data_IF_955286515996
#
_entry.id   IF_955286515996
#
_cell.length_a   1.000
_cell.length_b   1.000
_cell.length_c   1.000
_cell.angle_alpha   90.00
_cell.angle_beta   90.00
_cell.angle_gamma   90.00
#
_symmetry.space_group_name_H-M   'P 1'
#
loop_
_entity.id
_entity.type
_entity.pdbx_description
1 polymer ?
#
# COMPACT_ATOMS: atom_id res chain seq x y z
N UNK A 1 2.89 3.22 -7.44
CA UNK A 1 1.43 3.33 -6.50
C UNK A 1 0.81 2.43 -8.08
N UNK A 2 0.60 1.44 -8.46
CA UNK A 2 0.13 0.82 -9.56
C UNK A 2 -0.79 1.47 -10.33
N UNK A 3 -1.38 2.18 -9.67
CA UNK A 3 -2.25 3.01 -10.39
C UNK A 3 -1.99 4.47 -11.23
N UNK A 4 -1.05 4.48 -10.78
CA UNK A 4 -0.11 5.62 -12.16
C UNK A 4 0.19 5.34 -13.20
N UNK A 5 0.99 3.55 -13.20
CA UNK A 5 1.29 3.15 -14.16
C UNK A 5 0.38 3.87 -15.94
N UNK A 6 -0.85 4.07 -15.34
CA UNK A 6 -1.40 4.23 -16.67
C UNK A 6 -1.14 5.73 -16.99
N UNK A 7 -0.71 6.37 -16.87
CA UNK A 7 -0.18 7.85 -16.80
C UNK A 7 0.83 7.89 -17.82
N UNK A 8 1.61 7.19 -18.49
CA UNK A 8 2.38 6.64 -19.39
C UNK A 8 1.54 6.96 -20.98
N UNK A 9 -0.19 6.36 -20.80
CA UNK A 9 -0.89 6.27 -21.73
C UNK A 9 -1.12 8.05 -22.40
N UNK A 10 -0.85 8.75 -21.34
CA UNK A 10 -0.99 10.50 -21.31
C UNK A 10 0.25 11.18 -21.96
N UNK A 11 1.35 10.43 -22.05
CA UNK A 11 2.82 11.01 -22.13
C UNK A 11 3.06 11.94 -21.26
N UNK A 12 2.51 10.86 -19.71
CA UNK A 12 3.19 11.81 -18.51
C UNK A 12 4.15 11.06 -17.91
N UNK A 13 5.15 11.65 -17.55
CA UNK A 13 6.63 11.35 -16.82
C UNK A 13 6.87 11.42 -15.04
N UNK A 14 6.73 10.32 -14.46
CA UNK A 14 6.45 10.91 -13.22
C UNK A 14 8.14 10.61 -12.61
N UNK A 15 8.60 11.08 -11.09
CA UNK A 15 9.74 10.48 -10.57
C UNK A 15 9.32 10.83 -9.28
N UNK A 16 9.66 9.89 -8.36
CA UNK A 16 10.56 10.22 -6.62
C UNK A 16 11.57 10.52 -6.43
N UNK A 17 11.84 11.74 -5.69
CA UNK A 17 13.51 11.91 -5.16
C UNK A 17 12.81 11.67 -3.94
N UNK A 18 13.94 11.24 -3.69
CA UNK A 18 14.47 10.75 -1.70
C UNK A 18 15.77 10.91 -1.25
N UNK A 19 16.29 12.25 -1.17
CA UNK A 19 17.60 12.29 -0.84
C UNK A 19 17.44 13.35 0.35
N UNK A 20 18.97 13.77 0.63
CA UNK A 20 19.37 14.56 1.69
C UNK A 20 18.40 16.24 1.99
N UNK A 21 18.49 16.49 0.91
CA UNK A 21 18.08 17.78 0.18
C UNK A 21 16.34 18.01 -0.12
N UNK A 22 15.80 17.26 -0.53
CA UNK A 22 14.08 16.68 -0.98
C UNK A 22 13.78 15.73 -0.87
N UNK A 23 12.63 15.99 -0.01
CA UNK A 23 11.36 14.21 -0.57
C UNK A 23 10.26 14.90 -1.58
N UNK A 24 10.50 14.49 -2.24
CA UNK A 24 9.69 15.25 -3.16
C UNK A 24 8.70 14.13 -4.44
N UNK A 25 7.84 14.32 -4.96
CA UNK A 25 7.03 13.52 -6.34
C UNK A 25 7.00 14.55 -7.35
N UNK A 26 7.27 14.46 -8.58
CA UNK A 26 7.02 15.74 -9.43
C UNK A 26 6.62 14.71 -10.71
N UNK A 27 6.15 15.44 -11.52
CA UNK A 27 5.97 14.92 -12.53
C UNK A 27 5.76 15.91 -13.58
N UNK A 28 5.85 15.43 -15.43
CA UNK A 28 5.86 16.28 -15.96
C UNK A 28 5.50 15.79 -17.72
N UNK A 29 4.56 16.31 -18.47
CA UNK A 29 4.17 15.97 -19.93
C UNK A 29 4.87 15.67 -20.81
N UNK A 30 5.46 14.82 -21.62
CA UNK A 30 6.32 14.46 -22.56
C UNK A 30 5.71 15.11 -23.47
N UNK A 31 4.44 15.17 -24.34
CA UNK A 31 3.74 15.58 -25.86
C UNK A 31 3.68 16.50 -25.66
N UNK A 32 4.10 17.33 -26.66
CA UNK A 32 4.31 18.92 -27.07
C UNK A 32 3.17 19.23 -27.03
N UNK A 33 2.93 20.78 -26.45
CA UNK A 33 1.25 21.32 -26.23
C UNK A 33 0.21 20.48 -25.81
N UNK A 34 0.42 19.87 -24.78
CA UNK A 34 -0.58 18.63 -24.64
C UNK A 34 0.01 19.62 -22.72
N UNK A 35 -0.89 19.52 -22.32
CA UNK A 35 -1.32 20.09 -20.78
C UNK A 35 -1.81 18.88 -19.67
N UNK A 36 -1.16 18.82 -18.57
CA UNK A 36 -1.99 17.57 -17.11
C UNK A 36 -1.75 18.70 -16.40
N UNK A 37 -2.89 18.57 -15.22
CA UNK A 37 -2.59 19.20 -14.03
C UNK A 37 -3.47 17.88 -13.15
N UNK A 38 -2.75 17.74 -12.03
CA UNK A 38 -3.24 17.20 -10.70
C UNK A 38 -3.81 17.88 -9.66
N UNK A 39 -4.70 17.84 -9.10
CA UNK A 39 -5.36 18.41 -8.21
C UNK A 39 -6.12 17.81 -7.20
N UNK A 40 -6.07 18.52 -6.20
CA UNK A 40 -6.77 18.00 -4.78
C UNK A 40 -8.55 18.56 -4.88
N UNK A 41 -9.35 18.01 -4.98
CA UNK A 41 -11.18 19.12 -4.88
C UNK A 41 -11.61 19.09 -3.62
N UNK A 42 -12.69 19.54 -3.64
CA UNK A 42 -13.10 20.35 -1.85
C UNK A 42 -12.98 19.12 -1.54
N UNK A 43 -13.63 17.67 -1.87
CA UNK A 43 -13.66 16.47 -0.97
C UNK A 43 -12.56 16.12 -0.99
N UNK A 44 -11.63 16.07 -0.90
CA UNK A 44 -10.36 15.63 -0.91
C UNK A 44 -9.77 14.73 -1.33
N UNK A 45 -10.06 14.44 -3.28
CA UNK A 45 -9.97 13.31 -3.99
C UNK A 45 -9.00 14.06 -4.35
N UNK A 46 -7.84 12.93 -5.08
CA UNK A 46 -6.89 13.96 -6.17
C UNK A 46 -6.87 13.24 -7.28
N UNK A 47 -7.54 13.99 -8.13
CA UNK A 47 -7.95 13.74 -9.48
C UNK A 47 -6.49 14.72 -10.57
N UNK A 48 -6.31 13.88 -11.81
CA UNK A 48 -5.20 14.18 -13.18
C UNK A 48 -6.39 14.68 -14.11
N UNK A 49 -6.19 15.72 -14.41
CA UNK A 49 -6.91 16.17 -15.59
C UNK A 49 -6.28 16.10 -16.90
N UNK A 50 -6.38 16.04 -18.33
CA UNK A 50 -5.88 16.06 -19.10
C UNK A 50 -7.04 17.15 -20.22
N UNK A 51 -6.30 18.39 -20.69
CA UNK A 51 -6.70 19.73 -21.53
C UNK A 51 -6.98 18.66 -22.88
N UNK A 52 -8.43 18.94 -23.02
CA UNK A 52 -9.04 18.32 -24.67
C UNK A 52 -8.96 19.75 -25.41
N UNK A 53 -8.45 20.03 -26.76
CA UNK A 53 -8.00 21.11 -27.48
C UNK A 53 -9.54 21.11 -28.07
N UNK A 54 -10.32 19.70 -28.60
CA UNK A 54 -11.33 19.80 -29.27
C UNK A 54 -12.44 20.53 -28.61
N UNK A 55 -12.54 20.35 -27.46
CA UNK A 55 -13.48 20.65 -26.51
C UNK A 55 -13.65 22.29 -25.74
N UNK A 56 -11.94 22.47 -25.69
CA UNK A 56 -11.53 23.42 -24.67
C UNK A 56 -12.14 22.93 -23.30
N UNK A 57 -11.26 22.20 -22.74
CA UNK A 57 -12.32 22.15 -21.62
C UNK A 57 -10.95 20.89 -20.88
N UNK A 58 -11.00 20.38 -19.32
CA UNK A 58 -10.53 19.74 -18.79
C UNK A 58 -11.29 18.51 -18.30
N UNK A 59 -10.43 17.22 -19.23
CA UNK A 59 -11.06 16.13 -18.81
C UNK A 59 -10.41 15.26 -17.46
N UNK A 60 -11.61 14.62 -16.87
CA UNK A 60 -11.14 13.77 -16.10
C UNK A 60 -10.24 12.62 -16.49
N UNK A 61 -8.86 12.47 -16.40
CA UNK A 61 -8.17 11.15 -16.62
C UNK A 61 -8.06 10.15 -15.83
N UNK A 62 -7.67 10.77 -14.48
CA UNK A 62 -7.73 9.16 -13.48
C UNK A 62 -7.59 10.14 -12.32
N UNK A 63 -8.76 9.63 -11.26
CA UNK A 63 -8.53 9.68 -9.63
C UNK A 63 -7.83 8.97 -8.69
N UNK A 64 -7.03 8.92 -8.09
CA UNK A 64 -6.77 8.25 -6.44
C UNK A 64 -8.04 7.67 -6.28
N UNK A 65 -8.46 6.53 -6.54
CA UNK A 65 -9.76 5.27 -6.30
C UNK A 65 -10.30 5.75 -4.98
N UNK A 66 -12.01 6.22 -5.54
CA UNK A 66 -13.00 5.74 -4.18
C UNK A 66 -13.28 4.85 -3.82
N UNK A 67 -12.69 3.68 -4.68
CA UNK A 67 -12.97 2.21 -4.08
C UNK A 67 -12.50 1.93 -2.46
N UNK A 68 -14.09 1.24 -1.79
CA UNK A 68 -13.98 1.04 -0.72
C UNK A 68 -12.27 0.39 0.11
N UNK A 69 -11.75 -0.71 -0.62
CA UNK A 69 -10.42 -1.03 0.11
C UNK A 69 -9.32 0.34 -0.08
N UNK A 70 -9.45 1.50 -1.11
CA UNK A 70 -8.86 2.40 -0.90
C UNK A 70 -8.97 4.01 0.05
N UNK A 71 -10.48 3.78 0.75
CA UNK A 71 -10.53 4.84 1.86
C UNK A 71 -9.85 4.13 3.51
N UNK A 72 -9.17 4.99 4.19
CA UNK A 72 -8.50 5.02 5.41
C UNK A 72 -9.24 5.08 6.58
N UNK A 73 -9.01 4.06 7.46
CA UNK A 73 -8.42 2.15 6.89
C UNK A 73 -9.10 1.37 6.01
N UNK A 74 -8.41 0.97 5.88
CA UNK A 74 -9.31 0.36 5.02
C UNK A 74 -10.04 -0.78 5.24
N UNK A 75 -9.72 -1.47 5.85
CA UNK A 75 -9.98 -2.19 7.25
C UNK A 75 -9.96 -2.31 8.27
N UNK A 76 -10.99 -2.42 9.28
CA UNK A 76 -10.83 -2.25 10.65
C UNK A 76 -11.43 -3.74 11.18
N UNK A 77 -10.79 -4.55 12.50
CA UNK A 77 -9.73 -4.40 12.99
C UNK A 77 -8.31 -4.10 12.27
N UNK A 78 -7.18 -4.27 13.29
CA UNK A 78 -6.08 -4.33 12.95
C UNK A 78 -5.72 -5.95 12.50
N UNK A 79 -4.94 -6.49 11.80
CA UNK A 79 -4.16 -8.00 11.05
C UNK A 79 -5.38 -8.06 9.65
N UNK A 80 -5.98 -7.44 9.24
CA UNK A 80 -6.90 -7.52 8.12
C UNK A 80 -6.46 -6.67 7.25
N UNK A 81 -6.73 -7.56 6.07
CA UNK A 81 -6.66 -6.94 4.86
C UNK A 81 -7.74 -6.91 3.89
N UNK A 82 -7.92 -5.84 3.17
CA UNK A 82 -9.06 -5.82 2.32
C UNK A 82 -8.96 -6.25 1.28
N UNK A 83 -10.10 -6.76 0.75
CA UNK A 83 -10.56 -7.95 -0.75
C UNK A 83 -11.53 -7.38 -1.30
N UNK A 84 -11.70 -6.95 -2.70
CA UNK A 84 -12.86 -6.67 -3.26
C UNK A 84 -13.79 -7.92 -3.53
N UNK A 85 -12.92 -8.52 -3.80
CA UNK A 85 -13.62 -9.48 -4.80
C UNK A 85 -13.72 -10.65 -3.67
N UNK A 86 -14.08 -10.81 -2.47
CA UNK A 86 -14.41 -11.26 -0.95
C UNK A 86 -15.70 -10.57 -0.61
N UNK A 87 -16.75 -11.42 0.06
CA UNK A 87 -17.95 -10.95 0.72
C UNK A 87 -17.89 -12.11 2.42
N UNK A 88 -17.57 -11.47 3.50
CA UNK A 88 -17.02 -10.36 3.34
C UNK A 88 -15.71 -9.29 3.14
N UNK A 89 -15.23 -8.22 2.31
CA UNK A 89 -14.37 -7.65 2.22
C UNK A 89 -13.36 -7.66 2.94
N UNK A 90 -13.50 -7.64 4.39
CA UNK A 90 -12.45 -7.54 5.38
C UNK A 90 -12.00 -8.48 5.88
N UNK A 91 -11.24 -9.14 6.20
CA UNK A 91 -10.58 -10.36 5.78
C UNK A 91 -9.27 -10.35 7.39
N UNK A 92 -9.49 -11.59 7.96
CA UNK A 92 -8.25 -12.03 9.14
C UNK A 92 -6.60 -12.50 8.12
N UNK A 93 -5.63 -11.86 8.31
CA UNK A 93 -4.45 -12.31 7.76
C UNK A 93 -4.64 -13.89 8.36
N UNK A 94 -4.12 -14.37 7.45
CA UNK A 94 -3.71 -15.93 7.72
C UNK A 94 -3.13 -16.09 8.97
N UNK A 95 -3.44 -17.02 9.76
CA UNK A 95 -2.80 -17.58 11.31
C UNK A 95 -3.50 -16.59 12.03
N UNK A 96 -4.37 -15.64 11.80
CA UNK A 96 -5.74 -14.82 12.50
C UNK A 96 -6.73 -15.49 12.74
N UNK A 97 -7.82 -15.51 13.74
CA UNK A 97 -8.90 -15.28 13.54
C UNK A 97 -9.72 -14.26 14.20
N UNK A 98 -11.43 -14.08 13.87
CA UNK A 98 -12.14 -13.14 14.10
C UNK A 98 -12.01 -13.26 15.87
N UNK A 99 -11.91 -11.90 16.91
CA UNK A 99 -12.28 -12.77 17.72
C UNK A 99 -14.09 -12.51 17.99
N UNK A 100 -14.02 -13.58 19.76
CA UNK A 100 -15.28 -13.68 19.84
C UNK A 100 -16.54 -12.30 19.93
N UNK A 101 -16.49 -11.15 20.20
CA UNK A 101 -17.29 -9.84 20.04
C UNK A 101 -17.67 -9.87 18.96
N UNK A 102 -18.47 -9.64 18.40
CA UNK A 102 -18.90 -9.65 16.80
C UNK A 102 -20.07 -8.36 17.38
N UNK A 103 -19.57 -6.91 16.43
CA UNK A 103 -20.99 -5.85 16.58
C UNK A 103 -21.50 -5.94 15.13
N UNK A 104 -22.70 -6.23 15.10
CA UNK A 104 -23.26 -5.70 13.47
C UNK A 104 -23.17 -6.98 12.85
N UNK A 105 -22.70 -8.09 12.82
CA UNK A 105 -22.18 -8.98 11.85
C UNK A 105 -20.68 -8.78 11.57
N UNK A 106 -20.08 -7.48 11.72
CA UNK A 106 -18.41 -7.24 11.89
C UNK A 106 -17.83 -7.68 13.00
N UNK A 107 -16.59 -8.07 13.05
CA UNK A 107 -15.68 -8.58 13.73
C UNK A 107 -14.61 -7.68 14.15
N UNK A 108 -14.76 -7.35 15.54
CA UNK A 108 -14.12 -6.42 16.30
C UNK A 108 -12.62 -6.28 16.89
N UNK A 109 -12.23 -7.77 16.69
CA UNK A 109 -10.72 -7.93 16.15
C UNK A 109 -10.43 -9.21 15.44
N UNK A 110 -9.05 -8.79 14.91
CA UNK A 110 -8.08 -10.44 14.62
C UNK A 110 -7.56 -10.75 15.60
N UNK A 111 -7.22 -12.14 16.20
CA UNK A 111 -6.78 -12.36 16.95
C UNK A 111 -5.66 -13.32 16.69
N UNK A 112 -3.99 -13.63 16.75
CA UNK A 112 -3.20 -14.43 16.84
C UNK A 112 -3.61 -16.21 17.19
N UNK A 113 -3.81 -17.12 16.65
CA UNK A 113 -4.45 -18.34 16.48
C UNK A 113 -3.78 -18.93 17.63
N UNK A 114 -2.21 -18.71 17.50
CA UNK A 114 -1.02 -19.36 18.39
C UNK A 114 -0.07 -18.07 18.49
N UNK A 115 -0.03 -18.04 20.28
CA UNK A 115 1.04 -16.94 20.63
C UNK A 115 2.32 -17.08 20.30
N UNK A 116 3.02 -16.51 19.75
CA UNK A 116 4.20 -16.32 19.32
C UNK A 116 5.45 -16.38 20.52
N UNK A 117 6.65 -17.22 20.13
CA UNK A 117 7.36 -17.79 20.80
C UNK A 117 8.86 -17.20 21.01
N UNK A 118 8.69 -16.07 19.64
CA UNK A 118 10.18 -15.35 19.36
C UNK A 118 11.01 -16.27 18.50
N UNK A 119 11.36 -17.26 19.22
CA UNK A 119 12.46 -18.13 18.47
C UNK A 119 12.00 -19.68 17.91
N UNK A 120 11.98 -19.55 16.95
CA UNK A 120 11.31 -20.30 15.50
C UNK A 120 9.95 -20.06 15.27
N UNK A 121 9.67 -19.11 15.68
CA UNK A 121 8.16 -18.11 14.74
C UNK A 121 8.48 -18.29 13.42
N UNK A 122 7.75 -18.38 12.28
CA UNK A 122 7.98 -17.91 10.75
C UNK A 122 6.95 -17.07 10.50
N UNK A 123 6.86 -16.82 9.12
CA UNK A 123 6.07 -16.04 8.26
C UNK A 123 5.15 -16.17 7.15
N UNK A 124 4.22 -16.24 7.11
CA UNK A 124 3.23 -16.30 5.96
C UNK A 124 3.35 -14.95 5.07
N UNK A 125 3.91 -15.27 3.95
CA UNK A 125 4.08 -14.23 2.55
C UNK A 125 2.19 -14.04 2.30
N UNK A 126 2.51 -12.56 2.06
CA UNK A 126 1.14 -11.67 1.68
C UNK A 126 1.42 -11.78 0.30
N UNK A 127 1.27 -12.00 -0.80
CA UNK A 127 1.00 -11.19 -2.04
C UNK A 127 0.44 -10.49 -2.66
N UNK A 128 0.93 -9.74 -3.44
CA UNK A 128 -0.34 -8.35 -4.56
C UNK A 128 -0.99 -7.36 -3.47
N UNK A 129 0.11 -6.84 -2.23
CA UNK A 129 -0.78 -6.38 -0.92
C UNK A 129 -0.24 -5.24 -1.06
N UNK A 130 -0.89 -4.03 -1.10
CA UNK A 130 -0.55 -2.44 -0.76
C UNK A 130 0.04 -3.15 0.80
N UNK A 131 1.40 -2.48 0.58
CA UNK A 131 1.82 -2.61 2.43
C UNK A 131 1.54 -2.34 3.12
N UNK A 132 1.38 -2.53 4.44
CA UNK A 132 0.77 -1.78 5.78
C UNK A 132 0.87 -0.38 6.00
N UNK A 133 0.15 0.50 6.51
CA UNK A 133 1.05 1.63 7.03
C UNK A 133 2.01 1.97 7.61
N UNK A 134 3.11 2.81 7.42
CA UNK A 134 4.78 2.72 7.97
C UNK A 134 4.74 3.59 9.09
N UNK A 135 3.69 3.65 10.17
CA UNK A 135 3.81 4.04 10.83
C UNK A 135 4.91 3.14 12.20
N UNK A 136 6.04 3.66 12.70
CA UNK A 136 6.49 2.78 13.17
C UNK A 136 7.57 1.64 12.93
N UNK A 137 7.56 1.83 11.55
CA UNK A 137 8.12 0.59 10.27
C UNK A 137 9.97 1.35 10.67
N UNK A 138 10.92 0.07 10.36
CA UNK A 138 12.21 0.55 10.18
C UNK A 138 12.48 0.32 9.04
N UNK A 139 13.68 1.27 8.57
CA UNK A 139 13.68 0.79 7.21
C UNK A 139 15.60 1.04 6.72
N UNK A 140 16.08 -0.06 6.08
CA UNK A 140 16.98 -0.16 5.79
C UNK A 140 17.47 -0.69 3.89
N UNK A 141 17.52 0.32 3.10
CA UNK A 141 17.88 0.25 2.01
C UNK A 141 19.10 -0.56 1.39
N UNK A 142 20.01 -1.11 2.43
CA UNK A 142 21.39 -1.26 2.04
C UNK A 142 21.10 -2.97 1.66
N UNK A 143 20.31 -3.71 2.59
CA UNK A 143 20.61 -4.62 2.42
C UNK A 143 19.11 -5.78 1.81
N UNK A 144 19.07 -7.07 1.69
CA UNK A 144 17.84 -7.88 1.01
C UNK A 144 17.04 -8.26 1.57
N UNK A 145 16.45 -9.19 1.04
CA UNK A 145 15.00 -9.58 1.99
C UNK A 145 15.54 -11.00 2.57
N UNK A 146 16.26 -11.53 2.54
CA UNK A 146 17.04 -12.81 3.17
C UNK A 146 17.31 -12.19 4.60
N UNK A 147 18.29 -10.88 4.38
CA UNK A 147 18.75 -10.65 5.84
C UNK A 147 17.48 -9.84 6.52
N UNK A 148 17.02 -9.33 5.59
CA UNK A 148 15.53 -8.48 5.89
C UNK A 148 14.48 -9.14 7.13
N UNK A 149 14.61 -10.81 6.80
CA UNK A 149 14.66 -12.08 7.34
C UNK A 149 14.78 -12.30 8.79
N UNK A 150 16.05 -12.51 8.28
CA UNK A 150 16.91 -12.83 9.85
C UNK A 150 16.80 -11.61 10.73
N UNK A 151 17.30 -10.06 10.78
CA UNK A 151 16.74 -9.31 11.73
C UNK A 151 15.18 -9.20 12.11
N UNK A 152 14.14 -9.45 11.07
CA UNK A 152 12.76 -9.85 11.92
C UNK A 152 12.63 -10.81 13.15
N UNK A 153 13.75 -12.01 12.35
CA UNK A 153 13.19 -13.22 13.79
C UNK A 153 14.18 -12.91 14.78
N UNK A 154 15.22 -12.64 14.78
CA UNK A 154 15.85 -12.35 16.18
C UNK A 154 15.07 -10.76 16.81
N UNK A 155 14.13 -9.89 16.08
CA UNK A 155 13.92 -9.31 16.48
C UNK A 155 12.17 -9.60 17.45
N UNK A 156 12.09 -9.75 18.71
CA UNK A 156 10.93 -10.51 18.86
C UNK A 156 9.76 -9.47 19.02
N UNK A 157 9.53 -7.96 18.99
CA UNK A 157 8.90 -7.05 18.60
C UNK A 157 8.87 -6.84 16.99
N UNK A 158 9.07 -7.86 15.81
CA UNK A 158 8.93 -7.33 14.67
C UNK A 158 7.71 -8.09 14.35
N UNK A 159 6.69 -7.72 13.76
CA UNK A 159 5.77 -8.14 12.97
C UNK A 159 5.34 -8.83 11.43
N UNK A 160 6.34 -7.77 10.60
CA UNK A 160 6.11 -7.76 9.27
C UNK A 160 7.37 -7.81 8.81
N UNK A 161 8.29 -7.88 7.28
CA UNK A 161 8.83 -7.22 6.66
C UNK A 161 8.51 -7.26 5.34
N UNK A 162 9.12 -6.59 4.57
CA UNK A 162 9.17 -6.61 2.94
C UNK A 162 10.22 -6.21 2.59
N UNK A 163 10.32 -5.86 1.30
CA UNK A 163 11.59 -4.99 0.12
C UNK A 163 11.02 -3.72 0.20
N UNK A 164 12.04 -2.53 0.33
CA UNK A 164 11.20 -1.06 -0.28
C UNK A 164 11.74 -0.99 -1.63
N UNK A 165 12.21 -1.86 -2.45
CA UNK A 165 12.32 -1.64 -4.05
C UNK A 165 11.69 -2.72 -4.58
N UNK A 166 10.95 -2.72 -6.06
CA UNK A 166 10.52 -3.96 -5.88
C UNK A 166 11.22 -4.30 -7.39
N UNK A 167 12.19 -3.14 -7.69
CA UNK A 167 12.69 -3.40 -9.45
C UNK A 167 13.84 -4.55 -9.17
N UNK A 168 14.04 -4.84 -10.68
CA UNK A 168 15.45 -5.98 -10.49
C UNK A 168 15.46 -7.08 -9.81
N UNK A 169 13.86 -7.60 -8.65
CA UNK A 169 14.15 -8.92 -8.31
C UNK A 169 14.42 -8.13 -6.50
N UNK A 170 14.04 -7.19 -6.32
CA UNK A 170 13.34 -6.63 -5.20
C UNK A 170 14.89 -6.68 -4.27
N UNK A 171 14.81 -5.19 -3.39
CA UNK A 171 16.03 -4.69 -2.74
C UNK A 171 15.58 -3.77 -1.62
N UNK A 172 16.23 -3.81 -0.73
CA UNK A 172 16.17 -3.11 0.56
C UNK A 172 15.01 -3.87 1.48
N UNK A 173 15.15 -3.60 2.89
CA UNK A 173 14.30 -3.91 3.78
C UNK A 173 13.64 -2.88 4.74
N UNK A 174 12.02 -2.94 4.80
CA UNK A 174 11.05 -2.62 5.66
C UNK A 174 10.60 -3.51 6.61
N UNK A 175 10.75 -2.97 8.36
CA UNK A 175 10.06 -4.06 9.27
C UNK A 175 9.13 -3.06 10.26
N UNK A 176 8.17 -4.08 10.06
CA UNK A 176 7.45 -3.74 11.51
C UNK A 176 7.63 -4.29 12.54
N UNK A 177 7.11 -3.24 13.81
CA UNK A 177 7.07 -3.43 14.84
C UNK A 177 5.80 -3.20 15.79
N UNK A 178 4.88 -2.99 15.04
CA UNK A 178 3.73 -2.58 15.65
C UNK A 178 2.45 -3.10 14.77
N UNK A 179 1.39 -3.47 14.97
CA UNK A 179 0.34 -3.60 14.45
C UNK A 179 0.18 -3.49 13.19
N UNK A 180 -0.40 -4.43 12.31
CA UNK A 180 -0.39 -4.55 11.19
C UNK A 180 -1.77 -3.44 10.47
N UNK A 181 -2.29 -2.62 9.42
CA UNK A 181 -3.07 -2.10 9.28
C UNK A 181 -3.14 -1.45 7.85
N UNK A 182 -4.18 -0.88 7.05
CA UNK A 182 -4.54 -0.43 6.12
C UNK A 182 -3.95 -1.24 5.09
N UNK A 183 -3.96 -2.56 4.93
CA UNK A 183 -3.67 -3.93 3.96
C UNK A 183 -4.81 -3.84 3.04
N UNK A 184 -4.54 -4.05 1.58
CA UNK A 184 -5.55 -4.22 0.79
C UNK A 184 -5.07 -5.35 -0.29
N UNK A 185 -5.40 -6.32 -0.97
CA UNK A 185 -4.85 -6.83 -1.44
C UNK A 185 -5.41 -5.99 -3.09
N UNK A 186 -4.60 -7.05 -4.39
CA UNK A 186 -4.73 -5.93 -5.72
C UNK A 186 -5.12 -7.82 -6.42
N UNK A 187 -6.36 -7.51 -7.13
CA UNK A 187 -5.98 -8.53 -8.10
C UNK A 187 -5.54 -8.40 -9.44
N UNK A 188 -4.97 -9.92 -9.49
CA UNK A 188 -4.59 -9.98 -11.08
C UNK A 188 -5.19 -9.50 -12.28
N UNK A 189 -4.69 -8.28 -12.97
CA UNK A 189 -4.86 -8.13 -14.40
C UNK A 189 -4.86 -9.13 -15.39
#
# INVERSE_FOLDING_TARGET
IPEMQRWKIVNISYNFTENKEEVAFSYGVTSPNAYARLMMNSDGFLKLFTWNPTTSDWNLFWLLSAEECNIYPSCNPTYTYCDMNKTPRCNCIQGFEPGKDRFDNSFTECLRKTQLSCRGDGFFMLTKVKLPNTFGAVVDKRIGLKECEERCINNCNCTAFANTNLEDGGSGCVMWTRELNDIRTFVDA
#
